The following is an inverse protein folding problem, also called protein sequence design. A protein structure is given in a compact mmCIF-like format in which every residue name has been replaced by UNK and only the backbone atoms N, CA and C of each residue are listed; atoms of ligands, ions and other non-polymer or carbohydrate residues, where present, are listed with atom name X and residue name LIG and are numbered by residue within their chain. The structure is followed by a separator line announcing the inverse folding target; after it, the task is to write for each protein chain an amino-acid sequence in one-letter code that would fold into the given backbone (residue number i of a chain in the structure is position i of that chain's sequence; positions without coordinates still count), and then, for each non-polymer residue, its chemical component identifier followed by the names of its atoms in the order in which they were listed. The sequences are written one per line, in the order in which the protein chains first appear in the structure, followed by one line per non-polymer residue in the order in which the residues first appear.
data_IF_101198122453
#
_entry.id   IF_101198122453
#
_cell.length_a   1.000
_cell.length_b   1.000
_cell.length_c   1.000
_cell.angle_alpha   90.00
_cell.angle_beta   90.00
_cell.angle_gamma   90.00
#
_symmetry.space_group_name_H-M   'P 1'
#
loop_
_entity.id
_entity.type
_entity.pdbx_description
1 polymer ?
#
# COMPACT_ATOMS: atom_id res chain seq x y z
N UNK A 1 1.74 45.51 -12.79
CA UNK A 1 1.66 44.01 -13.67
C UNK A 1 3.72 43.85 -12.75
N UNK A 2 3.89 43.06 -12.21
CA UNK A 2 4.59 42.48 -11.54
C UNK A 2 5.64 41.72 -12.38
N UNK A 3 7.10 41.90 -12.66
CA UNK A 3 7.56 41.43 -13.90
C UNK A 3 8.20 40.05 -13.54
N UNK A 4 6.96 39.15 -14.34
CA UNK A 4 7.34 37.38 -14.49
C UNK A 4 8.56 37.06 -15.25
N UNK A 5 9.52 37.94 -15.36
CA UNK A 5 10.40 37.57 -16.24
C UNK A 5 11.73 36.75 -15.51
N UNK A 6 12.08 37.14 -14.20
CA UNK A 6 12.77 36.44 -13.38
C UNK A 6 12.44 35.39 -12.82
N UNK A 7 11.30 34.44 -13.03
CA UNK A 7 11.08 33.41 -12.26
C UNK A 7 11.25 32.19 -13.18
N UNK A 8 11.08 32.59 -14.81
CA UNK A 8 11.64 31.81 -15.68
C UNK A 8 13.25 31.12 -15.86
N UNK A 9 13.80 32.18 -15.41
CA UNK A 9 14.99 31.96 -15.29
C UNK A 9 15.95 31.45 -13.70
N UNK A 10 15.23 31.30 -12.80
CA UNK A 10 15.30 30.68 -11.74
C UNK A 10 14.98 29.38 -11.63
N UNK A 11 14.08 29.07 -12.52
CA UNK A 11 13.37 27.44 -12.38
C UNK A 11 13.62 27.17 -13.53
N UNK A 12 14.11 27.59 -14.56
CA UNK A 12 15.44 26.98 -15.44
C UNK A 12 16.81 26.65 -14.77
N UNK A 13 17.20 27.80 -14.03
CA UNK A 13 18.59 27.41 -13.39
C UNK A 13 18.52 26.09 -12.43
N UNK A 14 17.26 26.11 -11.16
CA UNK A 14 16.73 25.20 -10.48
C UNK A 14 16.69 23.61 -11.22
N UNK A 15 16.14 23.64 -12.49
CA UNK A 15 15.78 22.81 -13.06
C UNK A 15 17.06 21.86 -13.77
N UNK A 16 17.93 22.58 -14.40
CA UNK A 16 19.27 22.63 -14.21
C UNK A 16 20.09 22.10 -13.80
N UNK A 17 19.95 22.61 -12.33
CA UNK A 17 21.16 22.61 -11.09
C UNK A 17 20.60 20.95 -10.65
N UNK A 18 19.44 20.74 -10.40
CA UNK A 18 18.68 19.61 -9.86
C UNK A 18 18.90 18.28 -10.93
N UNK A 19 18.78 18.45 -12.18
CA UNK A 19 18.73 17.44 -13.08
C UNK A 19 20.25 17.25 -12.90
N UNK A 20 21.23 18.62 -13.01
CA UNK A 20 22.62 18.27 -13.21
C UNK A 20 23.47 17.57 -12.07
N UNK A 21 23.07 17.90 -10.37
CA UNK A 21 23.44 17.29 -9.47
C UNK A 21 22.74 15.79 -9.69
N UNK A 22 21.21 15.34 -9.88
CA UNK A 22 20.75 14.27 -10.03
C UNK A 22 21.93 13.34 -10.65
N UNK A 23 21.60 13.99 -11.97
CA UNK A 23 22.93 13.24 -13.02
C UNK A 23 24.02 12.57 -12.69
N UNK A 24 25.08 13.85 -12.31
CA UNK A 24 25.92 13.56 -11.36
C UNK A 24 26.49 12.27 -10.56
N UNK A 25 24.87 12.43 -9.36
CA UNK A 25 25.13 11.58 -8.06
C UNK A 25 24.77 10.10 -8.85
N UNK A 26 23.78 9.82 -9.59
CA UNK A 26 23.57 9.05 -10.34
C UNK A 26 24.75 8.14 -10.96
N UNK A 27 25.06 8.85 -11.97
CA UNK A 27 26.54 8.73 -12.90
C UNK A 27 27.57 8.10 -11.17
N UNK A 28 27.36 8.53 -10.50
CA UNK A 28 28.86 8.37 -9.38
C UNK A 28 28.54 7.42 -8.86
N UNK A 29 26.91 6.84 -8.70
CA UNK A 29 26.53 5.55 -7.76
C UNK A 29 26.60 4.36 -9.17
N UNK A 30 26.65 4.90 -10.26
CA UNK A 30 26.75 3.81 -11.33
C UNK A 30 28.18 3.13 -11.68
N UNK A 31 28.85 4.42 -11.18
CA UNK A 31 30.59 4.52 -11.09
C UNK A 31 30.92 3.73 -10.21
N UNK A 32 30.77 3.96 -8.93
CA UNK A 32 31.27 3.35 -8.02
C UNK A 32 30.60 1.74 -8.01
N UNK A 33 29.44 1.08 -8.70
CA UNK A 33 28.97 0.34 -8.87
C UNK A 33 29.92 -0.35 -9.39
N UNK A 34 30.16 0.34 -11.14
CA UNK A 34 31.45 -0.32 -11.86
C UNK A 34 32.43 -0.65 -11.45
N UNK A 35 33.79 0.47 -10.27
CA UNK A 35 34.43 0.36 -10.07
C UNK A 35 34.37 -1.16 -8.56
N UNK A 36 33.65 -0.75 -7.97
CA UNK A 36 33.49 -2.37 -7.06
C UNK A 36 33.13 -3.44 -7.70
N UNK A 37 32.47 -3.65 -9.04
CA UNK A 37 32.45 -4.98 -9.85
C UNK A 37 34.11 -4.96 -10.53
N UNK A 38 34.66 -3.77 -11.15
CA UNK A 38 35.93 -3.97 -11.67
C UNK A 38 37.18 -4.24 -10.59
N UNK A 39 36.69 -4.23 -9.64
CA UNK A 39 37.82 -4.46 -8.37
C UNK A 39 37.57 -6.19 -8.40
N UNK A 40 35.92 -6.14 -8.77
CA UNK A 40 35.88 -8.09 -8.48
C UNK A 40 36.64 -8.93 -9.89
N UNK A 41 36.57 -7.99 -10.83
CA UNK A 41 36.83 -8.74 -12.34
C UNK A 41 38.39 -9.33 -12.37
N UNK A 42 39.19 -8.57 -11.58
CA UNK A 42 40.66 -8.78 -11.92
C UNK A 42 40.95 -10.37 -11.01
N UNK A 43 40.51 -10.87 -11.01
CA UNK A 43 40.10 -12.26 -10.34
C UNK A 43 39.62 -13.19 -11.30
N UNK A 44 38.98 -13.25 -12.35
CA UNK A 44 38.01 -14.01 -13.08
C UNK A 44 37.89 -13.88 -14.65
N UNK A 45 37.93 -14.61 -15.28
CA UNK A 45 38.56 -14.78 -16.72
C UNK A 45 37.41 -14.76 -17.74
N UNK A 46 36.11 -14.23 -17.91
CA UNK A 46 34.69 -14.65 -18.27
C UNK A 46 34.28 -13.20 -18.63
N UNK A 47 34.41 -13.19 -20.10
CA UNK A 47 33.94 -11.22 -20.33
C UNK A 47 32.93 -11.21 -21.23
N UNK A 48 31.82 -11.78 -21.36
CA UNK A 48 30.52 -11.98 -21.94
C UNK A 48 29.40 -11.86 -21.06
N UNK A 49 29.31 -12.59 -19.56
CA UNK A 49 28.23 -12.29 -19.00
C UNK A 49 27.78 -10.59 -18.41
N UNK A 50 28.61 -10.08 -18.51
CA UNK A 50 28.94 -8.74 -17.64
C UNK A 50 28.66 -7.45 -18.19
N UNK A 51 28.53 -7.49 -19.21
CA UNK A 51 27.91 -6.04 -20.37
C UNK A 51 26.04 -6.14 -20.05
N UNK A 52 25.82 -6.86 -19.77
CA UNK A 52 24.29 -7.18 -19.78
C UNK A 52 23.65 -6.82 -18.11
N UNK A 53 24.62 -7.21 -17.30
CA UNK A 53 24.61 -6.92 -15.96
C UNK A 53 24.42 -5.31 -15.78
N UNK A 54 25.65 -4.59 -16.38
CA UNK A 54 26.20 -3.43 -16.14
C UNK A 54 24.87 -2.61 -17.01
N UNK A 55 24.74 -3.00 -18.36
CA UNK A 55 23.82 -2.35 -19.29
C UNK A 55 22.61 -2.45 -18.55
N UNK A 56 21.96 -3.18 -17.72
CA UNK A 56 20.68 -3.37 -16.47
C UNK A 56 20.88 -2.43 -15.54
N UNK A 57 22.13 -2.73 -14.84
CA UNK A 57 22.04 -1.73 -13.53
C UNK A 57 22.08 0.12 -14.01
N UNK A 58 22.68 0.37 -15.06
CA UNK A 58 22.78 1.42 -15.93
C UNK A 58 21.41 1.79 -16.17
N UNK A 59 20.48 1.27 -16.77
CA UNK A 59 19.39 1.40 -17.00
C UNK A 59 18.48 1.50 -15.66
N UNK A 60 18.62 0.41 -14.98
CA UNK A 60 17.03 0.74 -13.73
C UNK A 60 18.20 1.63 -12.68
N UNK A 61 19.45 2.44 -12.68
CA UNK A 61 19.77 2.92 -11.74
C UNK A 61 19.25 4.85 -12.59
N UNK A 62 19.86 5.14 -13.95
CA UNK A 62 19.60 6.74 -14.47
C UNK A 62 18.24 6.65 -14.77
N UNK A 63 17.87 5.59 -15.27
CA UNK A 63 16.09 5.66 -16.35
C UNK A 63 15.12 6.06 -14.80
N UNK A 64 14.87 5.67 -13.90
CA UNK A 64 14.47 5.82 -12.11
C UNK A 64 14.91 7.00 -11.84
N UNK A 65 16.20 7.47 -11.98
CA UNK A 65 16.55 8.23 -11.09
C UNK A 65 16.44 9.99 -11.95
N UNK A 66 17.02 9.60 -13.11
CA UNK A 66 16.08 10.88 -14.00
C UNK A 66 14.92 10.91 -14.18
N UNK A 67 13.74 9.89 -14.05
CA UNK A 67 12.38 10.42 -13.76
C UNK A 67 12.00 10.78 -12.54
N UNK A 68 12.50 10.48 -11.25
CA UNK A 68 12.13 10.95 -10.33
C UNK A 68 12.94 12.48 -9.64
N UNK A 69 14.16 12.52 -10.70
CA UNK A 69 14.51 14.24 -9.98
C UNK A 69 13.95 15.14 -10.98
N UNK A 70 13.69 14.48 -12.22
CA UNK A 70 12.80 15.81 -13.03
C UNK A 70 10.74 16.26 -12.45
N UNK A 71 10.91 14.74 -11.83
CA UNK A 71 9.45 14.98 -11.03
C UNK A 71 9.56 15.88 -9.84
N UNK A 72 10.70 15.46 -9.22
CA UNK A 72 11.58 16.88 -7.91
C UNK A 72 11.34 17.95 -8.05
N UNK A 73 12.29 18.28 -9.52
CA UNK A 73 12.44 19.62 -9.77
C UNK A 73 11.20 20.28 -10.59
N UNK A 74 10.26 19.58 -10.72
CA UNK A 74 8.79 20.03 -11.25
C UNK A 74 7.86 20.49 -9.77
N UNK A 75 7.96 19.77 -9.23
CA UNK A 75 7.34 19.62 -7.81
C UNK A 75 8.00 20.95 -7.03
N UNK A 76 9.19 20.82 -7.08
CA UNK A 76 9.75 22.42 -6.20
C UNK A 76 9.21 23.67 -7.05
N UNK A 77 9.62 23.44 -8.23
CA UNK A 77 9.31 24.87 -9.17
C UNK A 77 7.93 25.43 -9.04
N UNK A 78 7.10 24.62 -7.99
CA UNK A 78 5.87 24.96 -7.75
C UNK A 78 5.31 25.49 -6.70
N UNK A 79 6.70 25.80 -5.96
CA UNK A 79 5.52 26.76 -4.83
C UNK A 79 6.25 28.32 -5.17
N UNK A 80 5.57 29.03 -4.69
CA UNK A 80 5.86 30.74 -4.78
C UNK A 80 6.69 31.39 -4.42
N UNK A 81 7.09 30.13 -3.11
CA UNK A 81 7.88 31.36 -1.99
C UNK A 81 9.82 30.86 -2.02
N UNK A 82 10.34 31.36 -2.48
CA UNK A 82 12.04 30.75 -2.63
C UNK A 82 12.50 30.44 -1.38
N UNK A 83 12.20 30.49 -0.19
CA UNK A 83 13.05 29.85 0.84
C UNK A 83 11.64 28.42 1.23
N UNK A 84 10.36 28.43 1.09
CA UNK A 84 9.55 27.23 0.52
C UNK A 84 10.02 26.23 -0.29
N UNK A 85 10.68 26.94 -1.51
CA UNK A 85 11.32 26.27 -2.53
C UNK A 85 12.28 25.53 -1.97
N UNK A 86 13.34 26.20 -1.42
CA UNK A 86 14.99 25.46 -0.67
C UNK A 86 14.94 24.57 0.13
N UNK A 87 13.74 24.65 1.21
CA UNK A 87 13.34 23.93 2.33
C UNK A 87 12.46 22.67 1.74
N UNK A 88 12.01 22.50 0.26
CA UNK A 88 11.46 21.45 0.01
C UNK A 88 12.59 20.42 -0.64
N UNK A 89 13.42 21.27 -1.59
CA UNK A 89 14.12 20.46 -2.55
C UNK A 89 15.55 20.43 -1.71
N UNK A 90 15.73 20.68 -0.62
CA UNK A 90 16.84 20.15 0.42
C UNK A 90 16.29 18.70 1.03
N UNK A 91 14.88 18.85 1.67
CA UNK A 91 14.31 17.37 2.21
C UNK A 91 13.94 16.68 1.41
N UNK A 92 13.66 16.49 0.00
CA UNK A 92 13.43 15.93 -1.67
C UNK A 92 15.03 15.18 -1.51
N UNK A 93 16.02 16.09 -1.68
CA UNK A 93 17.00 15.80 -1.96
C UNK A 93 17.76 15.10 -0.87
N UNK A 94 17.62 14.87 0.05
CA UNK A 94 17.95 14.20 1.14
C UNK A 94 17.31 13.53 1.23
N UNK A 95 16.00 12.65 0.84
CA UNK A 95 15.17 11.97 1.06
C UNK A 95 15.99 10.88 0.24
N UNK A 96 16.45 11.44 -1.33
CA UNK A 96 16.88 10.46 -2.43
C UNK A 96 18.47 10.45 -1.96
N UNK A 97 19.04 11.26 -1.53
CA UNK A 97 20.48 10.92 -1.05
C UNK A 97 20.43 9.49 -0.07
N UNK A 98 19.22 9.38 1.05
CA UNK A 98 19.01 8.87 1.90
C UNK A 98 18.85 7.13 1.32
N UNK A 99 17.79 7.13 0.46
CA UNK A 99 17.39 6.03 -0.55
C UNK A 99 18.41 5.51 -1.23
N UNK A 100 19.29 6.43 -1.66
CA UNK A 100 20.02 6.00 -2.32
C UNK A 100 21.34 4.86 -1.81
N UNK A 101 22.19 5.96 -0.36
CA UNK A 101 23.13 5.53 0.15
C UNK A 101 22.01 4.26 0.99
N UNK A 102 21.19 3.94 1.40
CA UNK A 102 20.51 3.02 2.11
C UNK A 102 20.42 1.32 1.15
N UNK A 103 20.44 2.09 -0.28
CA UNK A 103 20.21 0.99 -1.98
C UNK A 103 22.04 0.76 -1.86
N UNK A 104 22.79 1.47 -1.76
CA UNK A 104 23.98 1.64 -1.78
C UNK A 104 25.11 0.79 -0.80
N UNK A 105 24.59 0.83 0.35
CA UNK A 105 24.87 0.23 1.68
C UNK A 105 24.23 -1.23 1.65
N UNK A 106 23.04 -1.50 1.04
CA UNK A 106 22.07 -2.64 1.19
C UNK A 106 23.02 -3.65 -0.16
N UNK A 107 23.09 -3.18 -1.24
CA UNK A 107 24.09 -3.96 -2.43
C UNK A 107 25.67 -4.21 -1.99
N UNK A 108 26.55 -3.13 -1.05
CA UNK A 108 27.55 -3.30 -0.55
C UNK A 108 27.38 -4.04 0.82
N UNK A 109 26.78 -4.62 1.01
CA UNK A 109 26.39 -5.88 2.62
C UNK A 109 26.48 -6.76 1.77
N UNK A 110 25.51 -6.91 0.55
CA UNK A 110 25.32 -7.84 -0.44
C UNK A 110 26.22 -8.15 -1.65
N UNK A 111 27.24 -7.37 -1.78
CA UNK A 111 28.67 -7.77 -2.94
C UNK A 111 29.76 -8.25 -1.74
N UNK A 112 29.74 -7.56 -0.76
CA UNK A 112 30.76 -8.17 0.79
C UNK A 112 30.09 -9.37 0.58
N UNK A 113 29.03 -9.99 1.04
CA UNK A 113 28.48 -11.19 1.24
C UNK A 113 28.48 -12.31 0.46
N UNK A 114 28.67 -12.22 -0.47
CA UNK A 114 28.85 -12.53 -2.05
C UNK A 114 30.09 -12.74 -2.43
N UNK A 115 31.15 -11.99 -1.75
CA UNK A 115 32.42 -11.69 -2.40
C UNK A 115 32.97 -12.80 -1.19
N UNK A 116 32.35 -12.72 0.26
CA UNK A 116 33.03 -13.83 1.50
C UNK A 116 32.68 -15.30 1.20
N UNK A 117 31.34 -15.56 0.13
CA UNK A 117 31.18 -16.71 0.24
C UNK A 117 31.44 -17.28 -1.58
N UNK A 118 32.05 -16.83 -2.12
CA UNK A 118 32.62 -16.96 -3.42
C UNK A 118 31.89 -17.05 -4.85
N UNK A 119 30.91 -15.70 -4.51
CA UNK A 119 29.93 -14.99 -5.74
C UNK A 119 29.12 -15.95 -6.31
N UNK A 120 28.59 -17.04 -5.34
CA UNK A 120 27.30 -18.09 -5.91
C UNK A 120 26.51 -17.54 -5.10
N UNK A 121 26.11 -16.33 -4.88
CA UNK A 121 24.51 -16.49 -4.04
C UNK A 121 23.03 -16.55 -4.79
N UNK A 122 23.14 -15.59 -6.34
CA UNK A 122 21.90 -15.83 -6.66
C UNK A 122 22.13 -16.67 -7.99
N UNK A 123 23.57 -16.90 -8.20
CA UNK A 123 23.54 -17.90 -9.10
C UNK A 123 24.03 -19.25 -9.26
N UNK A 124 23.93 -19.23 -7.54
CA UNK A 124 23.36 -20.76 -7.23
C UNK A 124 22.38 -20.70 -6.18
N UNK A 125 21.35 -19.90 -6.31
CA UNK A 125 20.12 -19.70 -5.94
C UNK A 125 19.31 -20.00 -7.60
N UNK A 126 19.82 -19.52 -8.38
CA UNK A 126 18.94 -20.11 -9.36
C UNK A 126 19.69 -21.73 -10.06
N UNK A 127 21.04 -21.83 -10.00
CA UNK A 127 21.53 -23.50 -10.29
C UNK A 127 21.16 -23.99 -9.38
N UNK A 128 20.77 -23.83 -7.88
CA UNK A 128 20.14 -24.81 -6.85
C UNK A 128 18.59 -24.96 -7.10
N UNK A 129 18.00 -23.88 -7.31
CA UNK A 129 16.77 -23.92 -7.20
C UNK A 129 15.99 -24.35 -8.92
N UNK A 130 17.03 -24.67 -10.07
CA UNK A 130 16.76 -24.32 -11.19
C UNK A 130 16.15 -23.22 -11.95
N UNK A 131 16.13 -21.87 -11.24
CA UNK A 131 15.67 -20.45 -12.10
C UNK A 131 16.08 -19.74 -12.58
N UNK A 132 15.33 -19.02 -13.13
CA UNK A 132 16.35 -18.28 -14.22
C UNK A 132 16.16 -17.41 -13.41
N UNK A 133 17.55 -16.06 -13.68
CA UNK A 133 17.86 -15.29 -13.10
C UNK A 133 17.09 -13.71 -12.75
N UNK A 134 15.98 -14.35 -13.42
CA UNK A 134 14.99 -12.88 -14.03
C UNK A 134 14.09 -13.17 -12.08
N UNK A 135 14.06 -14.49 -12.39
CA UNK A 135 13.20 -14.88 -11.25
C UNK A 135 13.81 -15.00 -10.02
N UNK A 136 14.72 -14.46 -9.59
CA UNK A 136 15.50 -15.21 -8.46
C UNK A 136 15.92 -13.60 -8.37
N UNK A 137 16.13 -12.61 -9.27
CA UNK A 137 15.86 -11.46 -9.04
C UNK A 137 14.56 -10.61 -8.73
N UNK A 138 13.57 -11.22 -9.15
CA UNK A 138 12.32 -10.84 -8.42
C UNK A 138 11.68 -10.90 -7.46
N UNK A 139 12.46 -12.16 -7.18
CA UNK A 139 12.34 -13.23 -5.57
C UNK A 139 13.01 -11.94 -4.71
N UNK A 140 14.11 -10.98 -4.94
CA UNK A 140 15.16 -10.49 -4.11
C UNK A 140 14.04 -9.14 -4.16
N UNK A 141 13.75 -8.98 -4.98
CA UNK A 141 13.11 -7.31 -5.23
C UNK A 141 11.47 -7.73 -4.20
N UNK A 142 10.91 -8.61 -4.43
CA UNK A 142 9.68 -9.36 -3.99
C UNK A 142 9.96 -9.11 -2.16
N UNK A 143 11.15 -10.04 -1.62
CA UNK A 143 11.52 -9.88 0.16
C UNK A 143 11.82 -8.61 -0.10
N UNK A 144 12.68 -8.05 -0.56
CA UNK A 144 13.36 -6.49 -0.42
C UNK A 144 11.53 -5.69 -0.02
N UNK A 145 10.82 -5.59 -1.05
CA UNK A 145 9.46 -5.14 -0.63
C UNK A 145 8.58 -5.22 0.63
N UNK A 146 8.21 -6.77 0.46
CA UNK A 146 8.01 -7.36 1.83
C UNK A 146 8.54 -7.57 3.36
N UNK A 147 9.81 -7.56 3.22
CA UNK A 147 10.47 -7.35 4.56
C UNK A 147 10.19 -5.51 4.54
N UNK A 148 10.53 -4.67 3.70
CA UNK A 148 10.23 -3.50 3.92
C UNK A 148 8.59 -2.93 4.60
N UNK A 149 7.79 -3.56 3.78
CA UNK A 149 6.39 -3.24 4.07
C UNK A 149 6.31 -4.15 5.88
N UNK A 150 7.13 -5.40 6.15
CA UNK A 150 6.30 -5.96 7.24
C UNK A 150 7.66 -5.21 8.16
N UNK A 151 8.68 -4.50 8.12
CA UNK A 151 9.41 -3.81 9.06
C UNK A 151 8.65 -2.29 9.12
N UNK A 152 7.73 -1.43 7.94
CA UNK A 152 6.95 -0.62 7.99
C UNK A 152 5.90 -1.24 8.87
N UNK A 153 5.24 -2.50 9.00
CA UNK A 153 4.08 -2.59 9.85
C UNK A 153 4.65 -2.91 10.98
N UNK A 154 5.55 -4.06 11.49
CA UNK A 154 6.32 -4.11 13.12
C UNK A 154 6.94 -1.94 13.28
N UNK A 155 7.11 -1.84 12.63
CA UNK A 155 7.79 -0.30 13.11
C UNK A 155 6.47 0.54 13.96
N UNK A 156 5.26 0.65 12.63
CA UNK A 156 4.11 0.83 13.04
C UNK A 156 3.19 0.45 14.00
N UNK A 157 3.67 -0.75 14.36
CA UNK A 157 3.10 -1.62 15.64
C UNK A 157 3.94 -1.54 16.87
N UNK A 158 5.17 -1.08 16.77
CA UNK A 158 5.82 -1.28 18.20
C UNK A 158 5.98 0.88 18.04
N UNK A 159 5.15 1.66 16.99
CA UNK A 159 5.47 3.14 16.84
C UNK A 159 4.96 3.56 18.00
N UNK A 160 3.52 2.92 19.14
CA UNK A 160 3.57 3.92 19.69
C UNK A 160 3.95 3.68 21.22
N UNK A 161 4.43 2.47 21.00
CA UNK A 161 5.59 2.19 22.51
C UNK A 161 6.93 3.21 22.69
N UNK A 162 7.09 3.28 20.90
CA UNK A 162 8.56 3.99 20.80
C UNK A 162 8.56 4.92 20.55
N UNK A 163 7.06 6.06 20.03
CA UNK A 163 6.82 7.52 20.57
C UNK A 163 6.61 7.70 21.76
N UNK A 164 6.28 7.34 22.90
CA UNK A 164 6.74 7.24 24.54
C UNK A 164 7.58 7.35 24.80
N UNK A 165 8.72 7.01 24.05
CA UNK A 165 10.19 6.84 24.70
C UNK A 165 11.24 7.69 23.64
N UNK A 166 10.57 8.25 22.78
CA UNK A 166 11.61 8.97 21.60
C UNK A 166 10.60 10.17 21.42
N UNK A 167 11.30 11.09 22.03
CA UNK A 167 10.33 12.62 22.29
C UNK A 167 9.77 13.27 20.98
N UNK A 168 8.63 13.03 21.56
CA UNK A 168 7.05 13.01 19.96
C UNK A 168 7.22 14.06 19.34
N UNK A 169 7.75 15.43 19.12
CA UNK A 169 7.13 16.45 18.64
C UNK A 169 8.28 16.45 17.35
N UNK A 170 9.09 15.21 17.04
CA UNK A 170 9.91 15.72 15.87
C UNK A 170 9.55 14.70 14.64
N UNK A 171 9.08 13.65 15.23
CA UNK A 171 8.79 12.21 14.89
C UNK A 171 7.14 12.37 13.88
N UNK A 172 6.39 13.15 15.12
CA UNK A 172 5.06 13.09 14.42
C UNK A 172 5.42 13.74 12.63
N UNK A 173 5.80 14.94 13.22
CA UNK A 173 6.36 15.96 12.03
C UNK A 173 6.69 15.17 10.80
N UNK A 174 7.52 14.23 10.93
CA UNK A 174 7.51 13.08 9.51
C UNK A 174 6.90 12.39 8.97
N UNK A 175 6.25 11.58 10.32
CA UNK A 175 5.25 10.83 9.58
C UNK A 175 3.70 11.49 9.61
N UNK A 176 3.35 12.68 9.65
CA UNK A 176 2.22 13.48 9.58
C UNK A 176 2.63 14.57 8.39
N UNK A 177 3.57 14.39 7.53
CA UNK A 177 3.14 14.90 5.97
C UNK A 177 2.27 13.74 5.36
N UNK A 178 0.92 13.77 5.16
CA UNK A 178 0.11 12.90 4.75
C UNK A 178 0.22 12.71 3.19
N UNK A 179 1.42 13.07 2.71
CA UNK A 179 1.75 12.61 1.53
C UNK A 179 2.06 11.13 1.49
N UNK A 180 3.08 10.62 2.14
CA UNK A 180 3.48 9.53 2.62
C UNK A 180 2.63 8.04 2.46
N UNK A 181 1.40 8.45 3.17
CA UNK A 181 -0.14 7.51 3.09
C UNK A 181 0.06 7.41 1.84
N UNK A 182 -0.55 8.58 0.53
CA UNK A 182 -0.57 8.31 -0.45
C UNK A 182 0.37 8.00 -1.22
N UNK A 183 1.61 8.06 -1.36
CA UNK A 183 2.89 7.54 -1.79
C UNK A 183 2.90 6.00 -2.04
N UNK A 184 2.77 5.74 -0.69
CA UNK A 184 2.55 4.14 -0.62
C UNK A 184 1.32 3.85 -0.95
N UNK A 185 0.40 4.60 -1.07
CA UNK A 185 -1.09 3.71 -1.80
C UNK A 185 -0.86 3.70 -3.18
N UNK A 186 -0.20 4.62 -4.00
CA UNK A 186 0.04 4.75 -5.53
C UNK A 186 1.17 3.87 -5.61
N UNK A 187 2.14 3.66 -4.79
CA UNK A 187 3.30 2.52 -5.36
C UNK A 187 2.13 1.50 -4.93
N UNK A 188 1.50 1.23 -3.91
CA UNK A 188 1.13 -0.19 -4.14
C UNK A 188 0.23 -0.49 -5.17
N UNK A 189 -0.37 0.23 -5.74
CA UNK A 189 -1.34 0.50 -6.72
C UNK A 189 -0.44 0.16 -8.39
N UNK A 190 0.51 1.09 -8.34
CA UNK A 190 1.55 0.63 -9.86
C UNK A 190 2.48 -0.65 -9.35
N UNK A 191 2.86 -0.72 -8.20
CA UNK A 191 3.36 -2.20 -7.94
C UNK A 191 2.43 -3.58 -8.70
N UNK A 192 1.20 -3.16 -7.77
CA UNK A 192 0.04 -4.36 -8.14
C UNK A 192 -0.55 -4.39 -9.66
N UNK A 193 0.02 -2.80 -10.57
CA UNK A 193 -0.78 -2.80 -11.61
C UNK A 193 0.52 -3.31 -12.88
N UNK A 194 1.62 -3.09 -12.64
CA UNK A 194 2.97 -3.34 -13.35
C UNK A 194 3.12 -4.23 -13.16
N UNK A 195 3.13 -5.19 -12.11
CA UNK A 195 3.23 -6.55 -12.23
C UNK A 195 2.64 -7.33 -12.88
N UNK A 196 0.85 -6.69 -12.75
CA UNK A 196 -0.47 -8.11 -13.45
C UNK A 196 -0.55 -7.34 -14.86
N UNK A 197 0.24 -6.31 -15.15
CA UNK A 197 0.33 -6.18 -16.91
C UNK A 197 1.39 -7.15 -17.54
N UNK A 198 2.60 -7.59 -16.90
CA UNK A 198 3.43 -8.26 -17.10
C UNK A 198 3.24 -9.59 -16.81
N UNK A 199 1.83 -10.58 -16.63
CA UNK A 199 1.30 -11.71 -16.41
C UNK A 199 0.74 -12.05 -18.08
N UNK A 200 0.63 -13.34 -18.09
CA UNK A 200 0.06 -13.54 -19.52
C UNK A 200 -1.54 -13.63 -19.07
N UNK A 201 -2.77 -13.38 -19.76
CA UNK A 201 -3.48 -13.61 -19.05
C UNK A 201 -4.13 -14.49 -20.43
N UNK A 202 -5.00 -15.45 -19.73
CA UNK A 202 -5.72 -16.75 -20.81
C UNK A 202 -7.04 -16.62 -21.21
N UNK A 203 -7.50 -15.13 -20.57
CA UNK A 203 -8.75 -15.06 -20.93
C UNK A 203 -9.38 -13.43 -20.54
N UNK A 204 -10.41 -13.27 -20.90
CA UNK A 204 -11.11 -12.05 -20.06
C UNK A 204 -11.45 -11.73 -18.81
N UNK A 205 -11.75 -12.89 -17.85
CA UNK A 205 -12.02 -12.93 -16.47
C UNK A 205 -10.78 -12.71 -16.34
N UNK A 206 -9.66 -13.38 -16.39
CA UNK A 206 -8.45 -12.99 -15.76
C UNK A 206 -8.15 -11.68 -15.89
N UNK A 207 -7.87 -11.57 -17.02
CA UNK A 207 -7.29 -10.03 -17.40
C UNK A 207 -8.02 -8.74 -16.30
N UNK A 208 -9.46 -8.73 -16.77
CA UNK A 208 -10.82 -8.20 -15.73
C UNK A 208 -10.23 -8.14 -14.07
N UNK A 209 -10.06 -9.32 -14.14
CA UNK A 209 -9.36 -9.60 -12.43
C UNK A 209 -8.22 -8.59 -12.02
N UNK A 210 -6.96 -8.61 -12.67
CA UNK A 210 -5.88 -8.48 -13.12
C UNK A 210 -5.70 -6.79 -13.20
N UNK A 211 -6.27 -6.35 -14.28
CA UNK A 211 -6.67 -4.72 -14.28
C UNK A 211 -7.49 -4.23 -13.28
N UNK A 212 -8.80 -4.39 -13.10
CA UNK A 212 -9.89 -3.75 -12.20
C UNK A 212 -10.00 -4.00 -10.87
N UNK A 213 -9.52 -5.29 -10.91
CA UNK A 213 -9.99 -5.71 -8.77
C UNK A 213 -8.12 -6.32 -8.31
N UNK A 214 -7.73 -6.47 -8.62
CA UNK A 214 -6.38 -7.34 -7.80
C UNK A 214 -5.94 -5.79 -7.23
N UNK A 215 -5.23 -5.34 -8.61
CA UNK A 215 -4.31 -4.13 -8.63
C UNK A 215 -4.68 -3.10 -7.73
N UNK A 216 -6.21 -2.72 -7.91
CA UNK A 216 -6.73 -1.64 -7.27
C UNK A 216 -7.33 -1.83 -5.79
N UNK A 217 -7.33 -3.21 -4.97
CA UNK A 217 -7.54 -4.00 -4.15
C UNK A 217 -6.31 -3.69 -3.19
N UNK A 218 -4.69 -3.48 -3.94
CA UNK A 218 -3.58 -3.09 -3.20
C UNK A 218 -3.40 -1.94 -2.66
N UNK A 219 -4.12 -1.50 -3.11
CA UNK A 219 -4.25 0.09 -2.87
C UNK A 219 -5.26 0.63 -1.97
N UNK A 220 -6.11 -0.05 -1.69
CA UNK A 220 -7.18 0.06 -1.09
C UNK A 220 -7.01 -0.96 0.32
N UNK A 221 -6.26 -1.88 0.41
CA UNK A 221 -5.42 -2.60 1.71
C UNK A 221 -4.87 -1.55 2.12
N UNK A 222 -4.08 -0.73 1.33
CA UNK A 222 -2.76 -0.10 1.78
C UNK A 222 -3.45 1.32 2.58
N UNK A 223 -4.47 1.79 2.17
CA UNK A 223 -4.99 3.14 2.40
C UNK A 223 -6.24 2.30 3.80
N UNK A 224 -6.58 1.10 4.00
CA UNK A 224 -7.42 0.83 5.76
C UNK A 224 -6.29 0.35 6.09
N UNK A 225 -4.98 -0.09 6.20
CA UNK A 225 -3.95 -0.25 7.39
C UNK A 225 -3.08 1.08 7.23
N UNK A 226 -3.03 2.07 6.42
CA UNK A 226 -2.92 3.19 6.70
C UNK A 226 -3.41 4.11 7.84
N UNK A 227 -4.91 4.03 7.73
CA UNK A 227 -6.28 4.85 8.02
C UNK A 227 -6.11 4.25 9.72
N UNK A 228 -5.77 2.71 10.06
CA UNK A 228 -5.87 2.09 10.99
C UNK A 228 -4.69 2.44 12.05
N UNK A 229 -3.13 2.00 11.20
CA UNK A 229 -2.24 3.15 12.05
C UNK A 229 -2.09 4.31 12.84
N UNK A 230 -3.06 4.72 11.45
CA UNK A 230 -3.21 6.69 11.84
C UNK A 230 -4.23 6.50 13.13
N UNK A 231 -5.39 5.65 12.89
CA UNK A 231 -5.83 5.75 14.04
C UNK A 231 -5.61 4.88 15.66
N UNK A 232 -4.59 3.95 15.05
CA UNK A 232 -3.97 3.71 16.61
C UNK A 232 -3.12 4.68 17.65
N UNK A 233 -2.33 5.46 16.48
CA UNK A 233 -1.34 6.56 17.00
C UNK A 233 -2.71 7.45 17.64
N UNK A 234 -3.51 7.40 17.38
CA UNK A 234 -4.70 8.74 18.35
C UNK A 234 -4.43 9.78 17.22
N UNK A 235 -3.99 9.88 15.63
CA UNK A 235 -4.03 10.66 14.95
C UNK A 235 -5.24 11.00 13.82
N UNK A 236 -6.65 10.00 14.32
CA UNK A 236 -7.78 10.00 13.54
C UNK A 236 -8.43 10.72 14.57
N UNK A 237 -10.22 10.55 13.84
CA UNK A 237 -11.15 11.27 14.74
C UNK A 237 -11.48 10.22 15.86
N UNK A 238 -11.75 10.47 16.84
CA UNK A 238 -12.87 9.45 17.93
C UNK A 238 -13.73 8.26 17.35
N UNK A 239 -14.13 8.87 16.35
CA UNK A 239 -15.25 8.21 15.71
C UNK A 239 -14.31 6.71 15.34
N UNK A 240 -13.15 7.23 14.26
CA UNK A 240 -12.49 6.23 13.57
C UNK A 240 -11.39 5.11 14.39
N UNK A 241 -11.12 5.86 15.74
CA UNK A 241 -9.99 5.40 16.63
C UNK A 241 -11.02 4.29 17.37
N UNK A 242 -12.28 4.68 17.99
CA UNK A 242 -13.36 3.54 18.38
C UNK A 242 -13.41 2.82 17.41
N UNK A 243 -13.67 2.66 16.14
CA UNK A 243 -14.09 1.48 15.11
C UNK A 243 -12.74 0.44 15.22
N UNK A 244 -11.45 1.35 14.95
CA UNK A 244 -10.50 0.25 14.74
C UNK A 244 -10.27 -0.32 16.25
N UNK A 245 -10.41 -0.01 16.84
CA UNK A 245 -10.24 0.04 18.65
C UNK A 245 -11.50 -1.39 18.55
N UNK A 246 -12.68 -1.71 18.29
CA UNK A 246 -13.58 -2.83 18.00
C UNK A 246 -12.73 -4.02 17.67
N UNK A 247 -11.85 -3.56 16.52
CA UNK A 247 -11.76 -4.47 15.03
C UNK A 247 -9.68 -4.66 15.44
N UNK A 248 -9.44 -3.99 16.54
CA UNK A 248 -8.40 -4.49 16.25
C UNK A 248 -7.51 -5.62 16.63
N UNK A 249 -8.48 -6.53 17.50
CA UNK A 249 -8.35 -7.91 17.66
C UNK A 249 -8.12 -8.69 16.12
N UNK A 250 -8.87 -8.69 15.25
CA UNK A 250 -8.80 -9.23 13.97
C UNK A 250 -7.88 -9.03 13.33
N UNK A 251 -7.87 -7.57 13.26
CA UNK A 251 -6.59 -7.00 12.48
C UNK A 251 -4.95 -7.55 13.80
N UNK A 252 -4.96 -7.34 14.16
CA UNK A 252 -3.86 -7.90 15.15
C UNK A 252 -3.54 -9.19 14.72
N UNK A 253 -4.49 -10.29 15.25
CA UNK A 253 -4.69 -12.08 14.67
C UNK A 253 -4.15 -11.85 13.12
N UNK A 254 -4.82 -11.48 12.80
CA UNK A 254 -4.58 -11.38 11.23
C UNK A 254 -3.03 -11.38 10.49
N UNK A 255 -2.04 -10.06 11.38
CA UNK A 255 -1.08 -9.70 11.11
C UNK A 255 0.20 -10.67 11.52
N UNK A 256 -0.82 -11.05 12.68
CA UNK A 256 0.44 -12.45 13.74
C UNK A 256 0.20 -13.49 12.95
N UNK A 257 -0.59 -14.12 12.41
CA UNK A 257 -0.49 -15.23 11.48
C UNK A 257 -0.03 -15.04 10.25
N UNK A 258 -0.05 -13.81 9.66
CA UNK A 258 0.55 -13.42 8.63
C UNK A 258 2.00 -13.38 8.90
N UNK A 259 2.41 -12.70 9.78
CA UNK A 259 4.17 -12.87 10.62
C UNK A 259 4.48 -14.30 10.65
N UNK A 260 3.61 -14.67 11.17
CA UNK A 260 4.30 -16.55 11.43
C UNK A 260 4.11 -17.18 10.40
N UNK A 261 3.23 -17.00 9.65
CA UNK A 261 3.51 -17.84 8.30
C UNK A 261 4.69 -17.38 7.51
N UNK A 262 5.22 -16.21 7.38
CA UNK A 262 6.85 -15.34 6.78
C UNK A 262 7.86 -15.76 7.92
N UNK A 263 7.77 -16.03 9.08
CA UNK A 263 8.77 -17.20 9.87
C UNK A 263 8.57 -18.11 9.75
N UNK A 264 7.91 -19.12 9.11
CA UNK A 264 7.81 -20.43 8.99
C UNK A 264 8.80 -20.57 7.43
N UNK A 265 8.20 -19.69 6.40
CA UNK A 265 8.29 -19.48 5.18
C UNK A 265 9.99 -19.80 5.23
N UNK A 266 10.33 -18.31 5.78
CA UNK A 266 12.04 -17.76 5.97
C UNK A 266 12.76 -19.32 6.96
N UNK A 267 12.48 -20.01 7.70
CA UNK A 267 13.17 -20.56 8.65
C UNK A 267 13.04 -22.09 8.13
N UNK A 268 11.75 -22.13 6.97
CA UNK A 268 11.79 -23.98 6.31
C UNK A 268 13.22 -24.12 5.89
N UNK A 269 13.21 -25.21 5.62
CA UNK A 269 14.92 -25.79 4.71
C UNK A 269 14.14 -25.74 3.62
N UNK A 270 12.83 -26.45 3.33
CA UNK A 270 12.06 -26.72 2.10
C UNK A 270 11.80 -25.50 1.52
N UNK A 271 12.00 -25.76 -0.01
CA UNK A 271 11.63 -24.76 -0.62
C UNK A 271 10.03 -24.62 -0.66
N UNK A 272 9.77 -23.52 -0.18
CA UNK A 272 8.33 -22.70 -0.24
C UNK A 272 7.85 -22.77 -2.02
N UNK A 273 7.22 -23.77 -2.00
CA UNK A 273 6.12 -23.66 -3.79
C UNK A 273 5.51 -22.86 -3.32
N UNK A 274 5.25 -21.81 -4.61
CA UNK A 274 4.43 -20.90 -4.61
C UNK A 274 3.16 -21.07 -5.18
N UNK A 275 2.65 -22.31 -5.10
CA UNK A 275 1.74 -23.31 -5.10
C UNK A 275 0.68 -23.45 -3.98
N UNK A 276 1.40 -23.31 -2.45
CA UNK A 276 1.05 -23.44 -1.52
C UNK A 276 -0.02 -22.05 -1.35
N UNK A 277 -1.36 -22.52 -1.35
CA UNK A 277 -2.63 -21.38 -1.56
C UNK A 277 -2.23 -20.87 -0.05
N UNK A 278 -1.61 -20.71 0.72
CA UNK A 278 -1.05 -20.39 1.87
C UNK A 278 -1.49 -18.74 2.36
N UNK A 279 -0.97 -18.10 1.49
CA UNK A 279 -1.51 -16.50 1.89
C UNK A 279 -2.85 -16.41 1.20
N UNK A 280 -3.25 -17.02 0.36
CA UNK A 280 -4.50 -16.97 -0.18
C UNK A 280 -5.54 -17.02 1.05
N UNK A 281 -5.33 -18.46 1.55
CA UNK A 281 -5.97 -19.05 2.67
C UNK A 281 -6.01 -17.69 4.48
N UNK A 282 -4.90 -17.07 3.82
CA UNK A 282 -5.06 -16.25 5.02
C UNK A 282 -6.42 -15.10 4.73
N UNK A 283 -6.98 -14.70 3.53
CA UNK A 283 -7.88 -13.66 3.08
C UNK A 283 -8.82 -14.22 3.34
N UNK A 284 -8.91 -15.76 2.49
CA UNK A 284 -10.11 -16.88 2.15
C UNK A 284 -11.18 -16.22 3.06
N UNK A 285 -11.11 -16.39 4.42
CA UNK A 285 -12.29 -16.12 5.88
C UNK A 285 -12.72 -15.06 5.73
N UNK A 286 -11.81 -13.67 5.25
CA UNK A 286 -12.32 -12.31 5.10
C UNK A 286 -13.46 -12.26 4.90
N UNK A 287 -13.87 -12.88 2.90
CA UNK A 287 -15.51 -12.59 2.50
C UNK A 287 -16.12 -13.48 3.20
N UNK A 288 -15.92 -14.13 4.41
CA UNK A 288 -16.94 -15.32 4.86
C UNK A 288 -17.41 -13.96 6.04
N UNK A 289 -16.11 -13.51 6.97
CA UNK A 289 -16.58 -12.42 7.62
C UNK A 289 -17.70 -11.50 7.29
N UNK A 290 -17.21 -10.88 6.05
CA UNK A 290 -17.92 -9.75 5.72
C UNK A 290 -19.76 -9.98 5.21
N UNK A 291 -19.56 -11.07 4.50
CA UNK A 291 -20.88 -11.74 4.42
C UNK A 291 -21.44 -11.67 5.43
N UNK A 292 -21.11 -12.50 6.39
CA UNK A 292 -21.90 -12.35 8.33
C UNK A 292 -21.69 -10.67 8.51
N UNK A 293 -20.98 -10.07 8.80
CA UNK A 293 -21.19 -8.90 8.70
C UNK A 293 -22.29 -7.87 8.17
N UNK A 294 -22.31 -8.04 6.78
CA UNK A 294 -23.29 -7.59 5.91
C UNK A 294 -24.60 -8.05 6.69
N UNK A 295 -24.89 -9.75 7.01
CA UNK A 295 -26.26 -10.24 7.59
C UNK A 295 -26.80 -9.40 8.91
N UNK A 296 -25.32 -9.36 9.67
CA UNK A 296 -26.26 -8.87 11.28
C UNK A 296 -26.27 -7.35 11.03
N UNK A 297 -26.32 -6.56 9.76
CA UNK A 297 -27.03 -5.09 9.67
C UNK A 297 -28.69 -5.45 9.25
N UNK A 298 -29.39 -6.39 9.24
CA UNK A 298 -30.25 -7.33 9.30
C UNK A 298 -30.95 -6.86 10.52
N UNK A 299 -30.44 -7.08 11.64
CA UNK A 299 -31.40 -6.56 13.20
C UNK A 299 -30.70 -5.05 13.66
N UNK A 300 -30.10 -4.42 12.76
CA UNK A 300 -29.82 -2.86 13.88
C UNK A 300 -31.00 -1.56 13.03
N UNK A 301 -31.35 -1.33 13.40
CA UNK A 301 -32.02 -0.58 13.61
C UNK A 301 -31.60 1.26 13.36
N UNK A 302 -31.69 1.85 12.14
CA UNK A 302 -31.30 3.51 12.16
C UNK A 302 -32.96 4.05 11.92
N UNK A 303 -32.58 5.04 12.85
CA UNK A 303 -34.16 6.09 13.09
C UNK A 303 -35.70 5.24 12.98
N UNK A 304 -35.69 3.75 13.96
CA UNK A 304 -36.67 2.93 13.33
C UNK A 304 -36.67 1.96 12.46
N UNK A 305 -35.89 1.97 11.61
CA UNK A 305 -35.74 1.85 9.88
C UNK A 305 -34.74 0.69 9.85
N UNK A 306 -34.74 -0.51 9.53
CA UNK A 306 -33.34 -1.49 9.33
C UNK A 306 -33.27 -1.01 7.88
N UNK A 307 -31.64 -1.97 7.26
CA UNK A 307 -31.43 -1.36 5.89
C UNK A 307 -32.00 -2.49 5.46
N UNK A 308 -32.46 -1.70 3.72
CA UNK A 308 -33.27 -2.26 3.14
C UNK A 308 -32.82 -3.57 2.62
N UNK A 309 -33.49 -4.79 2.87
CA UNK A 309 -33.24 -6.36 1.96
C UNK A 309 -32.22 -5.98 0.64
N UNK A 310 -33.04 -5.00 -0.47
CA UNK A 310 -32.50 -5.11 -1.74
C UNK A 310 -30.93 -5.11 -1.79
N UNK A 311 -30.35 -3.33 -0.37
CA UNK A 311 -29.31 -2.89 -0.58
C UNK A 311 -28.44 -4.55 0.81
N UNK A 312 -29.00 -4.94 1.18
CA UNK A 312 -28.36 -6.36 2.12
C UNK A 312 -28.00 -7.04 1.38
N UNK A 313 -28.79 -7.65 0.36
CA UNK A 313 -28.68 -9.28 -0.45
C UNK A 313 -28.07 -8.21 -2.11
N UNK A 314 -28.22 -7.59 -2.58
CA UNK A 314 -26.60 -6.81 -3.01
C UNK A 314 -25.12 -6.89 -2.85
N UNK A 315 -24.93 -6.30 -1.74
CA UNK A 315 -23.87 -6.33 -0.89
C UNK A 315 -23.32 -7.75 -0.09
N UNK A 316 -24.56 -9.17 0.48
CA UNK A 316 -24.11 -10.63 0.33
C UNK A 316 -23.72 -11.00 -1.52
N UNK A 317 -24.35 -10.74 -2.20
CA UNK A 317 -24.21 -11.22 -3.63
C UNK A 317 -22.87 -10.59 -4.02
N UNK A 318 -22.44 -9.78 -4.02
CA UNK A 318 -20.94 -8.84 -4.05
C UNK A 318 -19.77 -10.02 -3.62
N UNK A 319 -20.20 -9.95 -2.50
CA UNK A 319 -18.79 -10.73 -1.29
C UNK A 319 -18.91 -12.23 -1.97
N UNK A 320 -20.27 -12.68 -1.89
CA UNK A 320 -20.43 -13.99 -2.24
C UNK A 320 -19.58 -14.23 -3.85
N UNK A 321 -20.03 -13.65 -4.70
CA UNK A 321 -19.13 -13.78 -6.03
C UNK A 321 -17.80 -13.65 -5.95
N UNK A 322 -17.11 -12.94 -5.13
CA UNK A 322 -15.84 -12.84 -5.36
C UNK A 322 -15.26 -13.49 -4.32
N UNK A 323 -15.80 -14.21 -3.60
CA UNK A 323 -15.37 -15.64 -2.63
C UNK A 323 -15.06 -16.47 -3.76
N UNK A 324 -16.46 -16.66 -4.57
CA UNK A 324 -16.47 -17.77 -5.60
C UNK A 324 -15.46 -17.47 -6.66
N UNK A 325 -15.17 -16.27 -7.51
CA UNK A 325 -14.34 -15.73 -7.99
C UNK A 325 -13.04 -16.46 -7.29
N UNK A 326 -12.55 -15.96 -6.45
CA UNK A 326 -11.41 -16.24 -5.60
C UNK A 326 -10.49 -17.81 -5.62
N UNK A 327 -12.12 -18.71 -5.21
CA UNK A 327 -11.63 -20.19 -5.22
C UNK A 327 -11.20 -20.44 -6.67
N UNK A 328 -11.89 -19.87 -7.69
CA UNK A 328 -11.59 -20.83 -9.20
C UNK A 328 -10.47 -20.12 -9.70
N UNK A 329 -10.17 -18.81 -8.45
CA UNK A 329 -8.73 -18.46 -9.33
C UNK A 329 -7.64 -19.47 -8.61
N UNK A 330 -8.02 -19.93 -6.91
CA UNK A 330 -7.28 -20.65 -6.35
C UNK A 330 -7.27 -22.12 -6.84
N UNK A 331 -8.30 -22.72 -7.63
CA UNK A 331 -8.41 -24.29 -8.00
C UNK A 331 -7.18 -23.74 -9.62
N UNK A 332 -6.73 -23.08 -10.01
CA UNK A 332 -6.16 -22.46 -11.75
C UNK A 332 -4.63 -22.68 -10.84
N UNK A 333 -4.27 -22.04 -9.49
CA UNK A 333 -2.97 -21.52 -8.73
C UNK A 333 -2.46 -23.12 -8.55
N UNK A 334 -3.77 -24.03 -8.12
CA UNK A 334 -3.41 -25.26 -7.50
C UNK A 334 -3.13 -26.01 -8.51
N UNK A 335 -4.40 -26.00 -9.32
CA UNK A 335 -3.40 -27.20 -10.67
C UNK A 335 -2.34 -26.91 -11.89
N UNK A 336 -1.34 -25.99 -10.87
CA UNK A 336 0.21 -25.56 -11.54
C UNK A 336 -0.01 -25.31 -13.09
N UNK A 337 -1.47 -24.70 -13.34
CA UNK A 337 -1.63 -24.33 -14.54
C UNK A 337 -0.57 -22.62 -14.74
N UNK A 338 -0.22 -21.96 -13.79
CA UNK A 338 0.38 -20.59 -14.08
C UNK A 338 1.30 -20.95 -13.72
N UNK A 339 2.40 -19.80 -13.98
CA UNK A 339 3.98 -19.59 -13.11
C UNK A 339 3.52 -19.46 -11.90
N UNK A 340 5.01 -19.56 -11.41
CA UNK A 340 4.68 -19.46 -9.89
C UNK A 340 4.55 -17.73 -9.72
N UNK A 341 5.54 -16.68 -10.18
CA UNK A 341 4.93 -15.63 -9.99
C UNK A 341 4.10 -14.92 -10.23
N UNK A 342 3.02 -15.20 -11.09
CA UNK A 342 1.75 -15.28 -11.16
C UNK A 342 0.98 -16.06 -10.08
N UNK A 343 0.88 -16.71 -9.53
CA UNK A 343 0.32 -17.54 -8.57
C UNK A 343 0.45 -16.07 -7.55
N UNK A 344 1.75 -16.13 -6.97
CA UNK A 344 1.90 -15.19 -5.65
C UNK A 344 1.38 -13.95 -5.87
N UNK A 345 1.06 -13.03 -7.33
CA UNK A 345 0.46 -11.97 -7.58
C UNK A 345 -1.09 -12.28 -7.16
N UNK A 346 -1.62 -13.41 -7.58
CA UNK A 346 -2.71 -13.48 -7.43
C UNK A 346 -3.39 -13.46 -5.85
N UNK A 347 -2.47 -14.66 -5.15
CA UNK A 347 -2.63 -15.01 -3.78
C UNK A 347 -2.71 -13.06 -3.09
N UNK A 348 -1.75 -12.53 -2.90
CA UNK A 348 -1.82 -11.29 -2.69
C UNK A 348 -3.27 -10.67 -3.06
N UNK A 349 -3.42 -10.79 -4.25
CA UNK A 349 -3.90 -9.64 -4.62
C UNK A 349 -6.00 -10.37 -3.55
N UNK A 350 -5.82 -11.62 -3.89
CA UNK A 350 -6.94 -11.81 -2.93
C UNK A 350 -6.67 -11.63 -1.22
N UNK A 351 -5.72 -11.96 -0.76
CA UNK A 351 -5.56 -11.43 0.65
C UNK A 351 -5.94 -9.99 0.80
N UNK A 352 -5.39 -8.90 -0.26
CA UNK A 352 -6.04 -7.80 0.07
C UNK A 352 -7.33 -7.39 -0.02
N UNK A 353 -8.01 -8.20 -1.15
CA UNK A 353 -8.94 -8.17 -1.26
C UNK A 353 -9.64 -8.36 -0.15
N UNK A 354 -9.82 -9.69 0.73
CA UNK A 354 -10.48 -10.26 1.74
C UNK A 354 -10.09 -9.20 2.90
N UNK A 355 -9.48 -8.67 2.88
CA UNK A 355 -8.86 -8.04 3.95
C UNK A 355 -9.63 -6.14 3.91
N UNK A 356 -10.23 -5.73 2.56
CA UNK A 356 -10.73 -4.83 2.14
C UNK A 356 -11.96 -5.43 2.18
N UNK A 357 -12.70 -6.26 2.09
CA UNK A 357 -13.84 -6.38 2.09
C UNK A 357 -14.17 -6.88 3.60
N UNK A 358 -13.38 -7.44 4.54
CA UNK A 358 -13.71 -7.32 5.81
C UNK A 358 -13.64 -5.69 6.57
N UNK A 359 -12.92 -4.69 6.38
CA UNK A 359 -12.90 -3.94 6.67
C UNK A 359 -14.41 -3.07 5.87
N UNK A 360 -14.13 -2.80 5.15
CA UNK A 360 -15.33 -2.23 4.49
C UNK A 360 -16.66 -2.90 5.07
N UNK A 361 -17.14 -4.03 5.20
CA UNK A 361 -18.28 -4.78 5.49
C UNK A 361 -18.36 -4.10 7.53
N UNK A 362 -17.39 -4.57 8.19
CA UNK A 362 -17.31 -3.88 9.13
C UNK A 362 -17.75 -2.46 9.70
N UNK A 363 -16.77 -1.69 8.72
CA UNK A 363 -17.15 -0.21 8.93
C UNK A 363 -18.48 -0.12 8.34
N UNK A 364 -19.72 -0.65 7.42
CA UNK A 364 -20.64 -0.76 7.58
C UNK A 364 -21.72 -0.97 8.66
N UNK A 365 -21.26 -2.02 8.97
CA UNK A 365 -21.67 -2.45 10.66
C UNK A 365 -21.71 -1.30 11.53
N UNK A 366 -20.62 -0.92 11.79
CA UNK A 366 -20.48 0.08 12.83
C UNK A 366 -20.97 1.39 12.24
N UNK A 367 -21.07 1.94 11.15
CA UNK A 367 -21.97 2.93 10.92
C UNK A 367 -23.32 3.51 11.32
N UNK A 368 -23.99 1.94 10.88
CA UNK A 368 -25.24 1.60 11.82
C UNK A 368 -25.40 2.01 12.80
N UNK A 369 -24.46 1.03 14.10
CA UNK A 369 -24.79 0.72 15.12
C UNK A 369 -24.41 2.15 15.89
N UNK A 370 -23.39 2.73 15.60
CA UNK A 370 -23.71 4.30 16.00
C UNK A 370 -24.47 5.19 15.16
N UNK A 371 -25.48 4.92 14.17
CA UNK A 371 -26.04 5.94 13.67
C UNK A 371 -25.52 7.38 12.67
N UNK A 372 -24.10 7.08 12.56
CA UNK A 372 -23.40 7.89 12.41
C UNK A 372 -22.68 7.71 11.58
N UNK A 373 -22.30 8.32 9.98
CA UNK A 373 -21.70 8.44 9.21
C UNK A 373 -20.43 9.71 9.32
N UNK A 374 -19.13 8.93 9.26
CA UNK A 374 -18.01 10.02 9.34
C UNK A 374 -17.06 9.51 8.17
N UNK A 375 -16.86 10.33 7.56
CA UNK A 375 -15.85 9.68 6.55
C UNK A 375 -14.00 9.88 7.32
N UNK A 376 -13.54 9.05 6.40
CA UNK A 376 -12.12 9.34 7.56
C UNK A 376 -10.74 10.39 7.42
N UNK A 377 -10.57 10.90 8.18
CA UNK A 377 -9.89 12.18 8.14
C UNK A 377 -8.84 12.05 7.75
N UNK A 378 -8.28 10.98 7.49
CA UNK A 378 -7.14 10.34 6.87
C UNK A 378 -7.42 10.19 5.50
N UNK A 379 -8.40 9.44 4.82
CA UNK A 379 -8.41 8.94 3.76
C UNK A 379 -9.01 10.46 2.83
N UNK A 380 -9.90 11.58 3.59
CA UNK A 380 -10.42 13.30 3.08
C UNK A 380 -9.30 13.50 2.48
N UNK A 381 -7.99 13.82 3.33
CA UNK A 381 -6.87 14.18 3.62
C UNK A 381 -5.97 13.80 1.98
N UNK A 382 -6.13 12.56 2.14
CA UNK A 382 -5.58 11.62 0.82
C UNK A 382 -5.85 12.08 -0.26
N UNK A 383 -7.43 12.17 -0.49
CA UNK A 383 -8.29 12.10 -1.93
C UNK A 383 -8.45 13.48 -2.05
N UNK A 384 -7.92 14.74 -1.00
CA UNK A 384 -8.40 16.03 -1.66
C UNK A 384 -6.81 16.75 -1.86
N UNK A 385 -5.57 16.12 -1.73
CA UNK A 385 -4.03 16.01 -1.95
C UNK A 385 -4.01 15.89 -3.38
N UNK A 386 -4.90 15.02 -4.23
CA UNK A 386 -4.84 14.41 -5.51
C UNK A 386 -5.52 15.44 -6.53
N UNK A 387 -5.08 15.94 -7.66
CA UNK A 387 -5.39 17.03 -8.34
C UNK A 387 -6.09 16.26 -9.35
N UNK A 388 -6.45 14.70 -9.75
CA UNK A 388 -7.47 14.18 -10.53
C UNK A 388 -8.35 13.63 -9.58
N UNK A 389 -8.40 13.70 -8.31
CA UNK A 389 -9.88 13.33 -7.50
C UNK A 389 -11.02 15.04 -7.32
N UNK A 390 -11.80 15.18 -8.20
CA UNK A 390 -12.52 15.95 -8.25
C UNK A 390 -13.16 16.14 -7.44
N UNK A 391 -13.61 16.59 -5.99
CA UNK A 391 -14.16 16.67 -5.13
C UNK A 391 -15.34 15.36 -4.40
N UNK A 392 -14.93 14.20 -5.45
CA UNK A 392 -15.86 12.61 -5.19
C UNK A 392 -15.90 12.46 -3.59
N UNK A 393 -14.31 12.44 -2.53
CA UNK A 393 -14.54 11.99 -1.21
C UNK A 393 -15.26 13.34 -0.64
N UNK A 394 -14.89 14.54 -1.00
CA UNK A 394 -15.71 15.68 -0.77
C UNK A 394 -17.15 15.80 -0.79
N UNK A 395 -17.51 15.23 -1.79
CA UNK A 395 -19.29 14.55 -1.64
C UNK A 395 -19.55 13.88 -0.98
N UNK A 396 -18.44 12.90 -0.31
CA UNK A 396 -19.14 11.87 0.28
C UNK A 396 -19.18 12.43 1.74
N UNK A 397 -18.25 13.36 1.86
CA UNK A 397 -18.35 13.82 3.30
C UNK A 397 -19.72 14.59 3.71
N UNK A 398 -20.05 15.41 2.73
CA UNK A 398 -21.44 16.20 2.52
C UNK A 398 -22.46 15.06 2.14
N UNK A 399 -23.02 14.25 1.64
CA UNK A 399 -23.36 13.13 1.67
C UNK A 399 -23.87 12.57 3.28
N UNK A 400 -22.65 12.13 3.70
CA UNK A 400 -22.09 12.04 5.17
C UNK A 400 -23.74 12.82 6.48
N UNK A 401 -23.11 14.32 6.04
CA UNK A 401 -23.61 15.29 6.91
C UNK A 401 -24.57 15.41 6.91
N UNK A 402 -25.51 15.49 5.45
CA UNK A 402 -27.05 15.29 4.98
C UNK A 402 -27.60 14.00 5.87
N UNK A 403 -27.05 13.30 5.51
CA UNK A 403 -27.47 11.11 6.09
C UNK A 403 -27.16 11.95 7.71
N UNK A 404 -26.45 12.22 8.50
CA UNK A 404 -26.65 12.66 9.79
C UNK A 404 -27.52 13.72 10.33
N UNK A 405 -27.90 14.85 9.57
CA UNK A 405 -28.84 15.41 9.90
C UNK A 405 -29.91 14.99 9.90
N UNK A 406 -30.30 13.94 8.69
CA UNK A 406 -31.80 13.33 8.20
C UNK A 406 -31.86 12.40 9.89
N UNK A 407 -31.31 11.41 10.04
CA UNK A 407 -31.43 10.77 11.28
C UNK A 407 -31.76 11.41 12.49
N UNK A 408 -30.89 12.49 12.51
CA UNK A 408 -31.55 13.35 13.73
C UNK A 408 -32.70 13.93 13.74
N UNK A 409 -33.00 14.23 12.46
CA UNK A 409 -34.32 14.52 12.52
C UNK A 409 -35.36 13.50 12.35
N UNK A 410 -35.26 12.75 12.42
CA UNK A 410 -36.11 11.11 12.40
C UNK A 410 -36.34 10.52 13.78
N UNK A 411 -35.02 10.43 14.35
CA UNK A 411 -35.25 9.99 15.70
C UNK A 411 -35.81 11.53 16.53
N UNK A 412 -36.09 13.01 16.59
CA UNK A 412 -36.27 13.73 17.07
C UNK A 412 -38.31 13.21 16.66
N UNK A 413 -38.26 13.04 15.74
CA UNK A 413 -39.81 12.55 14.98
C UNK A 413 -40.24 11.41 16.09
N UNK A 414 -39.99 10.21 16.23
CA UNK A 414 -39.67 9.04 16.73
C UNK A 414 -40.11 9.57 18.29
N UNK A 415 -39.55 10.23 18.85
CA UNK A 415 -39.59 10.66 20.38
C UNK A 415 -40.27 10.73 20.77
N UNK A 416 -41.01 12.05 19.89
CA UNK A 416 -42.57 12.53 19.88
C UNK A 416 -43.51 12.12 20.00
N UNK A 417 -43.76 11.17 19.07
CA UNK A 417 -44.60 10.35 18.80
C UNK A 417 -44.43 9.19 19.54
N UNK A 418 -43.70 8.41 20.44
CA UNK A 418 -43.41 7.57 21.29
C UNK A 418 -43.74 8.66 23.15
N UNK A 419 -43.35 9.73 23.48
CA UNK A 419 -44.41 10.18 23.78
C UNK A 419 -45.84 11.09 23.82
N UNK A 420 -46.25 10.93 22.85
CA UNK A 420 -47.72 10.74 22.01
C UNK A 420 -48.83 10.05 22.40
N UNK A 421 -48.15 8.58 22.22
CA UNK A 421 -48.36 7.50 22.41
C UNK A 421 -48.34 6.80 23.89
N UNK A 422 -47.32 7.08 24.64
CA UNK A 422 -47.50 6.70 26.14
C UNK A 422 -47.93 8.11 26.72
N UNK A 423 -48.49 9.20 26.37
CA UNK A 423 -49.67 10.01 27.23
C UNK A 423 -51.65 9.28 26.88
N UNK A 424 -51.33 9.67 25.69
CA UNK A 424 -52.57 8.74 25.27
C UNK A 424 -53.03 7.20 26.24
N UNK A 425 -52.51 6.85 26.34
CA UNK A 425 -52.25 5.33 27.23
C UNK A 425 -52.58 5.12 28.51
N UNK A 426 -52.15 6.83 29.31
CA UNK A 426 -52.58 7.28 30.72
C UNK A 426 -53.79 7.69 30.98
N UNK A 427 -54.28 8.13 29.81
CA UNK A 427 -55.73 8.51 30.01
C UNK A 427 -56.73 7.23 29.83
#
# INVERSE_FOLDING_TARGET
MKPVLPTIGTAALCVTCGTAVSALYFSLIALLCWFISSGFTASTNNSATWEHAALFGLILGVVPGLVCSSVFALTSCRSADLLAMRKKFASQLALVLLTGAVLAVATGIYGQWEGSHGGTFVTSLAARQGMHTQTALAYLVFCGATVGVMLGVVLLMTWPSLVKHIGAPTLSDLILPFNVTKYLMIGAILIGTIWGLFLPSSGLLQSTYKLAFGSAMWGVATLYLSDFAVALAGGSSPFWQKFYADNKTDLFVCGITGLTLLLLLTLSSERYSWYSIDLALLGLPFFLYAIFAIHECATIKVAGRRLPLRIRMALCILFASLYAITILVLLSVQSKTMPEHEALWYQISIFCSGLSALIFSRQIVYMLKQNKIEPSPVLLAVFSSMKFSPGIYAEVARAAQQWNQHVIREKAKLRKEKARASKGRRR
#
